data_IF_430544988234
#
_entry.id   IF_430544988234
#
_cell.length_a   1.000
_cell.length_b   1.000
_cell.length_c   1.000
_cell.angle_alpha   90.00
_cell.angle_beta   90.00
_cell.angle_gamma   90.00
#
_symmetry.space_group_name_H-M   'P 1'
#
loop_
_entity.id
_entity.type
_entity.pdbx_description
1 polymer ?
#
# COMPACT_ATOMS: atom_id res chain seq x y z
N UNK A 1 35.00 -20.35 -45.19
CA UNK A 1 34.03 -21.50 -44.56
C UNK A 1 32.28 -20.67 -45.39
N UNK A 2 31.63 -21.91 -46.17
CA UNK A 2 30.61 -21.79 -46.35
C UNK A 2 29.09 -21.28 -45.20
N UNK A 3 28.23 -21.08 -45.42
CA UNK A 3 27.51 -20.99 -44.07
C UNK A 3 26.56 -22.40 -44.54
N UNK A 4 25.99 -22.72 -43.24
CA UNK A 4 25.60 -24.02 -43.35
C UNK A 4 23.89 -23.42 -43.03
N UNK A 5 23.05 -23.72 -43.91
CA UNK A 5 21.92 -22.92 -44.14
C UNK A 5 20.52 -23.98 -44.01
N UNK A 6 19.69 -24.13 -43.24
CA UNK A 6 18.86 -24.88 -42.68
C UNK A 6 17.63 -24.09 -43.20
N UNK A 7 16.51 -24.82 -43.92
CA UNK A 7 15.23 -24.19 -44.26
C UNK A 7 13.52 -25.18 -44.04
N UNK A 8 12.84 -24.88 -43.45
CA UNK A 8 11.78 -25.83 -43.74
C UNK A 8 10.45 -25.02 -43.70
N UNK A 9 9.56 -25.61 -44.81
CA UNK A 9 8.25 -25.00 -44.67
C UNK A 9 7.03 -25.48 -43.80
N UNK A 10 7.96 -26.46 -43.12
CA UNK A 10 6.60 -27.24 -42.12
C UNK A 10 6.38 -27.07 -40.92
N UNK A 11 5.96 -27.64 -40.14
CA UNK A 11 6.06 -27.68 -38.55
C UNK A 11 7.07 -28.19 -37.60
N UNK A 12 7.86 -29.07 -38.39
CA UNK A 12 9.22 -29.91 -38.02
C UNK A 12 10.17 -28.37 -37.93
N UNK A 13 11.44 -28.88 -37.02
CA UNK A 13 12.46 -28.19 -36.39
C UNK A 13 13.28 -28.17 -37.91
N UNK A 14 13.72 -26.74 -38.31
CA UNK A 14 14.82 -26.90 -39.58
C UNK A 14 16.53 -27.27 -39.09
N UNK A 15 15.93 -27.13 -37.51
CA UNK A 15 17.38 -27.89 -36.64
C UNK A 15 16.38 -28.55 -35.13
N UNK A 16 17.62 -29.89 -35.17
CA UNK A 16 16.82 -30.63 -34.19
C UNK A 16 18.35 -31.09 -33.55
N UNK A 17 18.73 -30.44 -32.32
CA UNK A 17 20.05 -30.50 -31.19
C UNK A 17 19.41 -31.11 -30.04
N UNK A 18 19.87 -32.39 -29.84
CA UNK A 18 19.62 -33.08 -28.51
C UNK A 18 20.84 -33.73 -28.00
N UNK A 19 20.99 -33.43 -26.89
CA UNK A 19 22.76 -33.98 -26.31
C UNK A 19 22.37 -33.92 -24.40
N UNK A 20 23.16 -34.82 -23.85
CA UNK A 20 23.64 -34.45 -22.31
C UNK A 20 24.20 -33.73 -21.52
N UNK A 21 24.79 -33.28 -22.83
CA UNK A 21 25.61 -31.85 -22.56
C UNK A 21 25.20 -30.29 -22.99
N UNK A 22 25.69 -29.98 -23.15
CA UNK A 22 25.34 -28.65 -24.28
C UNK A 22 24.75 -28.94 -26.12
N UNK A 23 23.82 -28.60 -26.48
CA UNK A 23 23.16 -28.92 -27.71
C UNK A 23 23.25 -28.05 -28.49
N UNK A 24 23.93 -26.84 -28.26
CA UNK A 24 23.95 -25.51 -29.25
C UNK A 24 25.09 -24.79 -28.49
N UNK A 25 26.06 -24.18 -29.25
CA UNK A 25 27.01 -23.21 -28.68
C UNK A 25 26.88 -22.20 -29.79
N UNK A 26 27.02 -21.05 -29.11
CA UNK A 26 27.02 -19.61 -29.83
C UNK A 26 27.74 -19.12 -29.44
N UNK A 27 29.50 -18.28 -30.19
CA UNK A 27 30.38 -17.46 -29.68
C UNK A 27 30.58 -16.95 -30.71
N UNK A 28 30.55 -15.24 -30.26
CA UNK A 28 30.84 -14.03 -31.08
C UNK A 28 31.82 -13.34 -30.61
N UNK A 29 33.15 -12.85 -31.43
CA UNK A 29 33.87 -11.51 -30.97
C UNK A 29 33.68 -10.47 -31.47
N UNK A 30 32.41 -10.56 -32.00
CA UNK A 30 31.74 -9.22 -32.96
C UNK A 30 31.45 -7.99 -31.78
N UNK A 31 31.56 -6.74 -32.33
CA UNK A 31 31.05 -5.45 -31.26
C UNK A 31 29.79 -4.88 -31.40
N UNK A 32 29.09 -5.87 -32.75
CA UNK A 32 28.06 -5.31 -33.57
C UNK A 32 26.76 -5.91 -33.87
N UNK A 33 27.37 -7.36 -33.67
CA UNK A 33 26.23 -8.38 -33.45
C UNK A 33 26.08 -9.42 -33.22
N UNK A 34 25.13 -10.33 -32.30
CA UNK A 34 24.92 -11.17 -31.48
C UNK A 34 25.22 -12.56 -31.82
N UNK A 35 25.66 -13.37 -30.87
CA UNK A 35 26.81 -14.61 -30.92
C UNK A 35 25.25 -15.50 -31.53
N UNK A 36 24.16 -15.59 -30.83
CA UNK A 36 22.74 -16.07 -31.47
C UNK A 36 21.91 -15.46 -31.50
N UNK A 37 20.81 -15.50 -32.75
CA UNK A 37 19.54 -14.57 -33.14
C UNK A 37 18.57 -15.69 -32.96
N UNK A 38 17.28 -15.42 -32.50
CA UNK A 38 16.54 -15.67 -32.73
C UNK A 38 14.88 -14.74 -32.97
N UNK A 39 14.75 -14.78 -34.37
CA UNK A 39 13.89 -14.07 -34.89
C UNK A 39 12.60 -14.65 -35.29
N UNK A 40 11.35 -14.07 -35.03
CA UNK A 40 9.95 -14.46 -35.48
C UNK A 40 9.90 -13.44 -36.79
N UNK A 41 8.85 -13.54 -37.49
CA UNK A 41 9.12 -12.68 -38.73
C UNK A 41 7.67 -12.91 -39.31
N UNK A 42 7.08 -13.49 -38.39
CA UNK A 42 5.12 -13.80 -39.19
C UNK A 42 4.45 -12.03 -38.77
N UNK A 43 4.05 -11.82 -39.75
CA UNK A 43 3.77 -10.44 -40.21
C UNK A 43 1.90 -10.10 -39.27
N UNK A 44 1.31 -11.11 -39.18
CA UNK A 44 0.55 -11.43 -38.28
C UNK A 44 0.11 -10.95 -36.86
N UNK A 45 -0.67 -9.69 -36.62
CA UNK A 45 0.09 -9.19 -35.60
C UNK A 45 -1.09 -10.19 -34.40
N UNK A 46 -1.55 -11.05 -34.49
CA UNK A 46 -2.02 -11.95 -33.79
C UNK A 46 -1.33 -13.32 -33.31
N UNK A 47 0.07 -13.47 -34.21
CA UNK A 47 0.44 -14.62 -33.77
C UNK A 47 1.26 -14.60 -32.75
N UNK A 48 1.24 -15.86 -31.86
CA UNK A 48 1.70 -15.50 -30.68
C UNK A 48 3.17 -16.80 -30.30
N UNK A 49 3.83 -16.76 -31.69
CA UNK A 49 4.99 -17.31 -31.62
C UNK A 49 6.21 -16.68 -31.23
N UNK A 50 7.16 -16.93 -30.44
CA UNK A 50 8.45 -16.59 -29.02
C UNK A 50 9.53 -16.25 -30.29
N UNK A 51 10.12 -15.68 -30.22
CA UNK A 51 11.77 -15.80 -31.07
C UNK A 51 12.73 -16.41 -30.85
N UNK A 52 12.55 -16.62 -29.23
CA UNK A 52 13.35 -17.39 -28.21
C UNK A 52 12.21 -18.16 -26.74
N UNK A 53 12.45 -19.49 -27.33
CA UNK A 53 11.84 -19.92 -26.13
C UNK A 53 12.47 -21.33 -25.02
N UNK A 54 12.65 -21.13 -23.70
CA UNK A 54 13.64 -21.69 -22.99
C UNK A 54 12.70 -22.26 -21.83
N UNK A 55 12.54 -23.47 -21.75
CA UNK A 55 11.97 -23.97 -20.95
C UNK A 55 13.10 -24.85 -19.34
N UNK A 56 13.12 -24.53 -18.35
CA UNK A 56 13.89 -25.58 -17.83
C UNK A 56 12.61 -26.29 -16.51
N UNK A 57 12.91 -27.84 -16.83
CA UNK A 57 12.04 -28.34 -16.06
C UNK A 57 12.71 -28.90 -14.71
N UNK A 58 14.12 -28.54 -14.28
CA UNK A 58 14.62 -28.95 -12.85
C UNK A 58 15.57 -27.70 -12.61
N UNK A 59 15.54 -27.19 -11.22
CA UNK A 59 15.38 -26.15 -10.72
C UNK A 59 16.53 -24.89 -11.16
N UNK A 60 16.95 -24.95 -12.64
CA UNK A 60 17.80 -24.01 -13.27
C UNK A 60 16.84 -22.53 -14.25
N UNK A 61 17.34 -21.66 -14.54
CA UNK A 61 16.85 -20.77 -15.28
C UNK A 61 16.06 -21.52 -16.71
N UNK A 62 15.12 -21.37 -16.76
CA UNK A 62 14.22 -21.40 -18.47
C UNK A 62 14.80 -19.93 -19.56
N UNK A 63 15.44 -19.67 -19.09
CA UNK A 63 16.65 -18.33 -19.75
C UNK A 63 17.64 -17.37 -18.99
N UNK A 64 18.43 -17.36 -19.21
CA UNK A 64 19.38 -16.50 -18.12
C UNK A 64 20.54 -15.36 -19.08
N UNK A 65 20.35 -14.05 -19.00
CA UNK A 65 21.78 -13.31 -19.62
C UNK A 65 22.03 -12.75 -18.81
N UNK A 66 23.22 -12.37 -18.95
CA UNK A 66 24.37 -12.12 -17.52
C UNK A 66 25.56 -11.45 -18.36
N UNK A 67 25.73 -9.90 -18.18
CA UNK A 67 26.27 -8.84 -18.23
C UNK A 67 27.42 -8.36 -17.29
N UNK A 68 28.82 -9.46 -17.58
CA UNK A 68 30.47 -9.21 -16.68
C UNK A 68 30.94 -8.30 -16.63
N UNK A 69 31.04 -7.20 -17.13
CA UNK A 69 32.10 -6.61 -17.54
C UNK A 69 31.66 -5.34 -16.72
N UNK A 70 32.20 -4.60 -15.69
CA UNK A 70 32.66 -4.30 -14.68
C UNK A 70 32.44 -2.79 -14.66
N UNK A 71 32.34 -1.78 -16.08
CA UNK A 71 31.71 -0.71 -16.82
C UNK A 71 31.36 -1.09 -17.52
N UNK A 72 30.18 -1.91 -17.63
CA UNK A 72 29.71 -2.18 -19.01
C UNK A 72 27.98 -1.74 -18.60
N UNK A 73 26.88 -1.06 -19.67
CA UNK A 73 26.17 0.06 -19.39
C UNK A 73 24.72 -0.63 -20.15
N UNK A 74 24.97 -2.55 -20.32
CA UNK A 74 24.20 -2.86 -21.34
C UNK A 74 22.99 -3.99 -20.18
N UNK A 75 21.94 -4.05 -20.43
CA UNK A 75 21.20 -4.99 -19.85
C UNK A 75 21.29 -6.18 -19.63
N UNK A 76 21.48 -7.45 -18.38
CA UNK A 76 21.75 -8.67 -18.62
C UNK A 76 20.69 -9.17 -19.32
N UNK A 77 19.10 -9.27 -19.30
CA UNK A 77 18.12 -9.24 -20.29
C UNK A 77 17.24 -8.20 -20.76
N UNK A 78 16.93 -7.45 -22.06
CA UNK A 78 16.11 -6.86 -22.31
C UNK A 78 14.83 -7.09 -22.94
N UNK A 79 13.77 -7.15 -22.07
CA UNK A 79 12.20 -7.29 -23.07
C UNK A 79 11.86 -5.35 -23.55
N UNK A 80 11.55 -5.94 -24.79
CA UNK A 80 10.67 -4.55 -24.99
C UNK A 80 9.19 -4.95 -25.56
N UNK A 81 8.38 -4.05 -25.46
CA UNK A 81 6.54 -4.45 -26.43
C UNK A 81 6.54 -3.15 -26.98
N UNK A 82 5.76 -2.96 -28.01
CA UNK A 82 5.60 -1.73 -28.94
C UNK A 82 4.21 -1.87 -28.26
N UNK A 83 3.39 -2.79 -28.16
CA UNK A 83 1.46 -2.99 -28.25
C UNK A 83 0.94 -3.17 -26.73
N UNK A 84 0.16 -3.81 -26.17
CA UNK A 84 -0.66 -3.90 -24.97
C UNK A 84 -0.38 -4.49 -24.02
N UNK A 85 0.64 -5.14 -24.23
CA UNK A 85 0.94 -5.84 -23.42
C UNK A 85 2.58 -5.91 -22.52
N UNK A 86 2.83 -6.30 -20.78
CA UNK A 86 4.05 -6.08 -20.89
C UNK A 86 5.17 -6.43 -21.63
N UNK A 87 6.48 -5.71 -21.31
CA UNK A 87 7.47 -6.43 -22.07
C UNK A 87 8.29 -7.29 -21.14
N UNK A 88 7.95 -7.57 -19.73
CA UNK A 88 8.66 -8.27 -19.10
C UNK A 88 7.78 -9.12 -18.15
N UNK A 89 7.17 -10.50 -17.86
CA UNK A 89 6.79 -10.72 -16.94
C UNK A 89 7.50 -11.63 -15.95
N UNK A 90 7.64 -11.18 -14.80
CA UNK A 90 7.52 -12.63 -13.95
C UNK A 90 6.60 -13.06 -12.99
N UNK A 91 6.04 -14.29 -12.88
CA UNK A 91 4.68 -14.52 -12.33
C UNK A 91 5.45 -16.07 -11.51
N UNK A 92 5.47 -16.42 -10.23
CA UNK A 92 5.51 -16.95 -9.44
C UNK A 92 3.37 -17.69 -9.08
N UNK A 93 3.48 -18.92 -8.90
CA UNK A 93 2.06 -19.82 -8.90
C UNK A 93 1.53 -20.52 -7.88
N UNK A 94 2.91 -20.81 -7.16
CA UNK A 94 2.70 -21.67 -6.31
C UNK A 94 2.12 -20.66 -4.57
N UNK A 95 0.96 -21.81 -4.85
CA UNK A 95 0.04 -20.53 -3.59
C UNK A 95 0.54 -21.18 -1.97
N UNK A 96 1.54 -21.98 -1.64
CA UNK A 96 2.61 -21.93 -0.46
C UNK A 96 3.99 -21.54 -0.60
N UNK A 97 4.44 -21.33 -2.00
CA UNK A 97 5.63 -20.94 -2.08
C UNK A 97 6.00 -19.17 -1.95
N UNK A 98 7.09 -19.32 -1.27
CA UNK A 98 7.67 -17.18 -0.72
C UNK A 98 8.12 -16.94 -1.94
N UNK A 99 8.53 -17.94 -2.72
CA UNK A 99 9.51 -16.87 -4.15
C UNK A 99 8.89 -15.62 -4.33
N UNK A 100 9.28 -14.67 -4.99
CA UNK A 100 9.21 -13.64 -5.62
C UNK A 100 8.78 -13.52 -6.80
N UNK A 101 8.17 -13.10 -7.78
CA UNK A 101 7.29 -12.94 -8.96
C UNK A 101 8.65 -12.39 -9.90
N UNK A 102 9.05 -11.31 -9.24
CA UNK A 102 10.18 -10.35 -9.61
C UNK A 102 10.79 -9.90 -8.32
N UNK A 103 12.46 -10.52 -8.94
CA UNK A 103 13.42 -9.89 -7.75
C UNK A 103 14.43 -8.86 -8.28
N UNK A 104 14.47 -7.82 -7.66
CA UNK A 104 15.57 -7.33 -8.11
C UNK A 104 17.09 -7.06 -6.87
N UNK A 105 17.84 -6.94 -7.34
CA UNK A 105 19.38 -6.52 -6.52
C UNK A 105 19.85 -5.44 -6.83
N UNK A 106 20.29 -4.76 -5.99
CA UNK A 106 21.36 -3.64 -5.72
C UNK A 106 22.02 -3.59 -5.46
N UNK A 107 23.70 -4.05 -5.61
CA UNK A 107 24.79 -3.98 -4.52
C UNK A 107 25.58 -2.45 -4.88
N UNK A 108 25.29 -1.93 -5.42
CA UNK A 108 25.80 -0.97 -5.85
C UNK A 108 25.38 0.53 -5.64
N UNK A 109 25.28 1.65 -6.14
CA UNK A 109 24.50 2.94 -5.64
C UNK A 109 23.37 3.14 -6.77
N UNK A 110 22.95 2.21 -7.19
CA UNK A 110 22.00 2.30 -8.22
C UNK A 110 20.55 2.13 -7.38
N UNK A 111 19.72 2.03 -8.39
CA UNK A 111 18.16 1.69 -7.78
C UNK A 111 17.99 -0.26 -8.30
N UNK A 112 17.61 -0.59 -7.39
CA UNK A 112 17.07 -2.61 -7.06
C UNK A 112 16.35 -2.63 -7.96
N UNK A 113 15.11 -1.01 -8.09
CA UNK A 113 13.58 -1.26 -9.39
C UNK A 113 13.73 0.30 -9.51
N UNK A 114 13.73 0.27 -10.97
CA UNK A 114 12.87 2.00 -11.01
C UNK A 114 12.16 1.82 -12.43
N UNK A 115 10.93 2.38 -12.02
CA UNK A 115 9.90 2.67 -13.13
C UNK A 115 9.54 3.83 -13.45
N UNK A 116 9.17 4.30 -14.75
CA UNK A 116 9.42 6.10 -14.82
C UNK A 116 8.29 5.79 -16.07
N UNK A 117 7.17 6.39 -15.92
CA UNK A 117 6.64 6.58 -16.60
C UNK A 117 6.46 7.87 -17.41
N UNK A 118 6.65 8.29 -18.91
CA UNK A 118 7.15 9.23 -19.67
C UNK A 118 6.38 10.11 -20.68
N UNK A 119 5.04 9.22 -20.86
CA UNK A 119 3.94 9.75 -21.24
C UNK A 119 3.43 10.71 -20.67
N UNK A 120 3.09 12.28 -20.88
CA UNK A 120 3.11 12.81 -19.87
C UNK A 120 1.25 13.29 -20.42
N UNK A 121 0.58 12.87 -20.75
CA UNK A 121 -0.39 12.23 -21.05
C UNK A 121 -1.62 11.04 -20.07
N UNK A 122 -0.55 10.32 -20.06
CA UNK A 122 -1.01 8.85 -18.94
C UNK A 122 -1.75 9.35 -17.58
N UNK A 123 -2.33 8.75 -17.27
CA UNK A 123 -2.84 8.79 -15.47
C UNK A 123 -2.13 7.55 -15.19
N UNK A 124 -1.36 6.28 -15.98
CA UNK A 124 -1.09 5.68 -14.93
C UNK A 124 0.68 5.77 -14.34
N UNK A 125 0.57 5.03 -13.34
CA UNK A 125 1.56 5.30 -12.34
C UNK A 125 3.00 4.69 -12.47
N UNK A 126 4.24 5.82 -12.23
CA UNK A 126 5.42 5.01 -12.48
C UNK A 126 5.64 3.47 -11.42
N UNK A 127 4.80 3.24 -10.78
CA UNK A 127 5.01 1.79 -10.23
C UNK A 127 3.21 1.66 -9.58
N UNK A 128 2.53 0.43 -10.15
CA UNK A 128 1.55 0.27 -9.74
C UNK A 128 1.88 -1.28 -8.58
N UNK A 129 0.60 -1.25 -7.89
CA UNK A 129 1.00 -2.60 -6.90
C UNK A 129 -0.62 -2.80 -6.07
N UNK A 130 -0.65 -4.26 -6.43
CA UNK A 130 -2.14 -4.22 -5.82
C UNK A 130 -2.36 -5.63 -5.32
N UNK A 131 -3.10 -5.83 -4.45
CA UNK A 131 -3.31 -6.94 -3.50
C UNK A 131 -4.66 -7.51 -4.41
N UNK A 132 -5.03 -8.39 -4.85
CA UNK A 132 -6.49 -8.46 -5.69
C UNK A 132 -7.60 -9.02 -4.45
N UNK A 133 -6.95 -9.64 -3.11
CA UNK A 133 -8.05 -9.60 -1.80
C UNK A 133 -8.06 -8.11 -1.05
N UNK A 134 -7.75 -7.23 -1.67
CA UNK A 134 -7.16 -5.77 -0.91
C UNK A 134 -6.54 -5.92 0.62
N UNK A 135 -5.19 -6.97 0.96
CA UNK A 135 -4.31 -7.09 1.92
C UNK A 135 -3.65 -5.98 1.25
N UNK A 136 -2.48 -6.05 2.15
CA UNK A 136 -1.03 -5.22 2.07
C UNK A 136 -0.76 -5.84 0.61
N UNK A 137 -0.55 -4.13 0.02
CA UNK A 137 -0.05 -4.33 -1.68
C UNK A 137 1.34 -3.73 -1.38
N UNK A 138 1.96 -3.15 -0.62
CA UNK A 138 3.20 -2.76 -0.41
C UNK A 138 3.89 -3.08 0.97
N UNK A 139 5.32 -3.20 1.24
CA UNK A 139 5.72 -3.45 2.76
C UNK A 139 6.99 -2.82 2.20
N UNK A 140 7.29 -2.42 3.20
CA UNK A 140 8.84 -1.20 2.77
C UNK A 140 9.32 -1.23 4.28
N UNK A 141 10.63 -1.71 4.38
CA UNK A 141 11.74 -1.76 5.30
C UNK A 141 12.99 -0.61 5.11
N UNK A 142 12.66 0.51 5.85
CA UNK A 142 13.43 1.62 5.38
C UNK A 142 12.62 2.94 5.50
N UNK A 143 12.75 4.36 5.26
CA UNK A 143 12.33 5.22 5.05
C UNK A 143 11.24 5.50 3.43
N UNK A 144 10.31 6.03 3.08
CA UNK A 144 9.77 6.65 1.79
C UNK A 144 9.80 7.85 2.09
N UNK A 145 10.41 8.37 1.33
CA UNK A 145 10.52 9.76 0.93
C UNK A 145 9.45 9.90 -0.31
N UNK A 146 8.16 10.96 -0.90
CA UNK A 146 7.54 11.36 -1.25
C UNK A 146 7.85 12.80 -1.16
N UNK A 147 8.39 13.18 -2.95
CA UNK A 147 7.91 14.38 -3.22
C UNK A 147 7.07 15.39 -3.48
N UNK A 148 5.76 14.61 -3.72
CA UNK A 148 5.12 15.22 -4.00
C UNK A 148 3.72 15.06 -2.95
N UNK A 149 2.53 14.62 -3.38
CA UNK A 149 1.46 14.62 -1.55
C UNK A 149 1.41 13.39 -1.77
N UNK A 150 0.85 12.96 -0.31
CA UNK A 150 0.42 11.53 -0.31
C UNK A 150 -1.35 11.36 -0.17
N UNK A 151 -2.39 10.90 -0.66
CA UNK A 151 -3.31 10.88 -1.00
C UNK A 151 -3.94 9.63 0.42
N UNK A 152 -4.69 9.96 1.39
CA UNK A 152 -5.51 9.42 1.99
C UNK A 152 -7.01 9.09 1.68
N UNK A 153 -7.52 8.11 1.72
CA UNK A 153 -9.49 8.70 1.22
C UNK A 153 -9.72 8.17 2.40
N UNK A 154 -8.69 8.28 4.00
CA UNK A 154 -9.84 8.39 4.66
C UNK A 154 -9.97 9.59 5.86
N UNK A 155 -10.49 10.11 6.70
CA UNK A 155 -11.19 11.10 6.89
C UNK A 155 -10.50 12.22 8.33
N UNK A 156 -9.72 11.09 8.97
CA UNK A 156 -8.49 11.36 10.29
C UNK A 156 -7.64 10.80 10.33
N UNK A 157 -6.56 11.52 11.23
CA UNK A 157 -5.48 10.73 11.44
C UNK A 157 -5.77 10.07 12.87
N UNK A 158 -5.52 8.79 13.10
CA UNK A 158 -5.75 8.30 14.16
C UNK A 158 -4.18 7.59 14.81
N UNK A 159 -4.36 7.03 16.12
CA UNK A 159 -3.17 6.57 16.99
C UNK A 159 -3.84 5.34 17.41
N UNK A 160 -2.80 4.23 17.56
CA UNK A 160 -3.93 3.16 18.76
C UNK A 160 -3.37 2.81 19.82
N UNK A 161 -4.28 3.23 20.67
CA UNK A 161 -3.58 3.56 22.37
C UNK A 161 -4.07 2.00 22.88
N UNK A 162 -3.14 1.46 24.07
CA UNK A 162 -3.76 0.86 24.57
C UNK A 162 -5.18 0.91 25.26
N UNK A 163 -6.35 0.59 25.77
CA UNK A 163 -7.47 0.60 26.12
C UNK A 163 -7.89 -0.24 27.35
N UNK A 164 -8.20 -0.03 28.43
CA UNK A 164 -8.43 -1.20 29.71
C UNK A 164 -9.41 -2.37 29.18
N UNK A 165 -8.94 -3.58 29.31
CA UNK A 165 -9.78 -4.76 28.96
C UNK A 165 -11.34 -4.67 28.92
N UNK A 166 -11.70 -4.12 30.27
CA UNK A 166 -13.26 -4.00 30.82
C UNK A 166 -13.97 -3.05 30.02
N UNK A 167 -13.42 -1.82 28.98
CA UNK A 167 -14.58 -0.79 28.81
C UNK A 167 -14.97 -1.37 27.53
N UNK A 168 -15.72 -0.33 27.21
CA UNK A 168 -16.97 -0.07 25.78
C UNK A 168 -16.46 0.96 25.24
N UNK A 169 -15.06 0.86 24.13
CA UNK A 169 -14.50 1.52 23.53
C UNK A 169 -14.96 1.39 22.19
N UNK A 170 -16.44 1.95 21.71
CA UNK A 170 -16.80 1.53 20.34
C UNK A 170 -16.28 2.21 19.42
N UNK A 171 -16.50 2.37 18.04
CA UNK A 171 -16.16 3.78 17.70
C UNK A 171 -17.26 4.99 17.51
N UNK A 172 -16.20 6.18 17.99
CA UNK A 172 -17.53 7.01 18.79
C UNK A 172 -17.18 7.53 19.90
N UNK A 173 -17.23 6.78 20.72
CA UNK A 173 -16.98 7.07 22.18
C UNK A 173 -15.80 7.79 22.23
N UNK A 174 -15.89 8.90 23.12
CA UNK A 174 -15.12 9.93 23.60
C UNK A 174 -14.05 9.14 24.56
N UNK A 175 -12.79 9.06 24.74
CA UNK A 175 -12.14 8.32 25.79
C UNK A 175 -11.25 9.61 26.41
N UNK A 176 -10.90 9.11 27.82
CA UNK A 176 -9.96 9.89 28.38
C UNK A 176 -8.65 9.03 29.12
N UNK A 177 -7.35 9.19 28.82
CA UNK A 177 -6.20 9.03 29.47
C UNK A 177 -6.63 8.76 31.26
N UNK A 178 -6.02 7.55 31.26
CA UNK A 178 -5.74 7.18 33.15
C UNK A 178 -4.48 7.18 33.38
N UNK A 179 -4.10 7.55 34.87
CA UNK A 179 -2.73 7.58 35.44
C UNK A 179 -1.48 6.77 35.05
N UNK A 180 -2.45 5.65 34.23
CA UNK A 180 -1.46 4.31 33.87
C UNK A 180 -1.18 4.26 32.33
N UNK A 181 -1.73 5.62 31.60
CA UNK A 181 -1.17 5.91 30.45
C UNK A 181 -2.19 4.74 29.39
N UNK A 182 -2.91 4.56 29.82
CA UNK A 182 -4.52 3.53 29.49
C UNK A 182 -5.81 4.34 28.93
N UNK A 183 -6.36 4.34 28.09
CA UNK A 183 -7.69 4.92 27.86
C UNK A 183 -9.15 4.21 28.57
N UNK A 184 -10.10 5.15 29.12
CA UNK A 184 -11.52 4.60 29.34
C UNK A 184 -11.92 5.43 28.65
N UNK A 185 -13.36 5.39 28.81
CA UNK A 185 -14.58 6.30 28.28
C UNK A 185 -14.58 7.69 29.25
N UNK A 186 -14.60 8.78 28.66
CA UNK A 186 -14.54 9.88 29.82
C UNK A 186 -15.99 9.47 30.36
N UNK A 187 -15.99 9.98 31.90
CA UNK A 187 -16.94 9.60 32.55
C UNK A 187 -16.73 11.43 33.75
N UNK A 188 -17.69 11.94 32.69
CA UNK A 188 -17.59 13.46 33.63
C UNK A 188 -17.37 14.80 32.77
N UNK A 189 -18.54 15.77 32.81
CA UNK A 189 -17.90 17.31 31.81
C UNK A 189 -16.74 18.16 32.14
N UNK A 190 -16.31 17.85 31.21
CA UNK A 190 -14.96 19.19 30.53
C UNK A 190 -13.66 18.07 31.37
N UNK A 191 -13.79 17.09 31.55
CA UNK A 191 -12.15 16.28 31.41
C UNK A 191 -11.32 16.96 30.65
N UNK A 192 -10.14 17.06 31.35
CA UNK A 192 -9.07 17.32 30.33
C UNK A 192 -8.08 16.83 30.01
N UNK A 193 -8.49 15.13 30.40
CA UNK A 193 -7.80 14.05 30.34
C UNK A 193 -7.77 13.52 28.86
N UNK A 194 -9.37 14.10 28.34
CA UNK A 194 -9.88 13.42 27.14
C UNK A 194 -8.56 13.91 25.85
N UNK A 195 -8.29 12.42 25.12
CA UNK A 195 -7.51 12.31 24.66
C UNK A 195 -7.95 12.27 22.75
N UNK A 196 -9.35 12.35 23.28
CA UNK A 196 -10.07 11.95 21.38
C UNK A 196 -10.98 11.10 21.37
N UNK A 197 -11.27 10.33 20.38
CA UNK A 197 -13.00 9.95 19.86
C UNK A 197 -12.16 8.50 19.33
N UNK A 198 -12.51 7.31 19.54
CA UNK A 198 -12.29 6.09 18.92
C UNK A 198 -12.47 6.80 17.44
N UNK A 199 -11.95 5.95 16.64
CA UNK A 199 -12.27 6.25 15.18
C UNK A 199 -13.17 4.96 14.31
N UNK A 200 -13.66 4.97 12.98
CA UNK A 200 -14.67 3.97 12.60
C UNK A 200 -16.02 4.12 12.64
N UNK A 201 -16.36 5.23 12.96
CA UNK A 201 -17.79 5.13 13.71
C UNK A 201 -18.52 5.49 12.19
N UNK A 202 -19.62 5.30 12.00
CA UNK A 202 -20.93 5.83 11.02
C UNK A 202 -19.99 5.52 9.32
N UNK A 203 -20.07 6.34 8.39
CA UNK A 203 -19.53 6.01 7.31
C UNK A 203 -18.06 6.04 7.14
N UNK A 204 -17.31 6.92 8.17
CA UNK A 204 -15.97 7.32 8.29
C UNK A 204 -14.80 6.09 8.38
N UNK A 205 -13.08 6.29 8.03
CA UNK A 205 -12.80 5.30 8.30
C UNK A 205 -11.21 6.48 8.27
N UNK A 206 -10.52 5.94 9.26
CA UNK A 206 -9.15 6.74 9.22
C UNK A 206 -8.61 6.49 7.81
N UNK A 207 -7.74 7.96 7.77
CA UNK A 207 -6.61 7.76 6.37
C UNK A 207 -5.31 7.32 6.72
N UNK A 208 -4.76 7.62 8.16
CA UNK A 208 -3.94 6.96 9.24
C UNK A 208 -3.72 6.41 9.95
N UNK A 209 -3.09 5.75 10.45
CA UNK A 209 -3.22 4.87 12.05
C UNK A 209 -2.30 5.01 12.46
N UNK A 210 -1.49 5.20 13.01
CA UNK A 210 -0.10 5.47 13.98
C UNK A 210 -0.14 4.29 15.13
N UNK A 211 0.85 3.98 15.42
CA UNK A 211 1.28 3.11 16.83
C UNK A 211 0.84 1.95 16.44
N UNK A 212 0.46 1.27 15.43
CA UNK A 212 0.04 0.04 15.08
C UNK A 212 0.73 -1.02 15.47
N UNK A 213 0.84 -2.08 16.86
CA UNK A 213 1.35 -2.45 17.50
C UNK A 213 0.83 -3.91 17.86
N UNK A 214 1.82 -4.81 17.33
CA UNK A 214 1.27 -6.55 17.66
C UNK A 214 1.45 -6.98 18.82
N UNK A 215 1.58 -6.08 19.78
CA UNK A 215 1.72 -6.90 21.44
C UNK A 215 -0.49 -6.82 21.30
N UNK A 216 -0.38 -8.14 21.74
CA UNK A 216 -1.40 -8.50 22.22
C UNK A 216 -1.86 -8.82 23.40
N UNK A 217 -1.17 -7.90 24.99
CA UNK A 217 -1.61 -7.83 26.22
C UNK A 217 -2.59 -6.97 26.61
N UNK A 218 -2.52 -6.25 25.63
CA UNK A 218 -3.85 -5.19 25.83
C UNK A 218 -4.60 -5.13 24.58
N UNK A 219 -6.08 -4.94 24.31
CA UNK A 219 -6.85 -4.55 23.48
C UNK A 219 -6.52 -2.96 22.82
N UNK A 220 -6.40 -2.70 21.85
CA UNK A 220 -6.14 -1.13 21.25
C UNK A 220 -6.89 -0.73 20.42
N UNK A 221 -6.94 0.54 20.41
CA UNK A 221 -8.04 0.90 19.56
C UNK A 221 -7.72 2.49 18.86
N UNK A 222 -7.94 2.47 17.67
CA UNK A 222 -7.41 4.14 17.06
C UNK A 222 -8.34 5.23 17.49
N UNK A 223 -7.68 5.37 17.81
CA UNK A 223 -8.13 7.53 18.45
C UNK A 223 -7.91 8.44 17.45
N UNK A 224 -8.97 8.72 16.81
CA UNK A 224 -8.69 10.00 16.28
C UNK A 224 -8.24 11.29 17.00
N UNK A 225 -7.49 11.63 16.39
CA UNK A 225 -6.20 12.83 17.23
C UNK A 225 -6.71 14.58 16.06
N UNK A 226 -6.76 14.13 14.95
CA UNK A 226 -7.18 15.35 14.05
C UNK A 226 -7.89 14.94 12.72
N UNK A 227 -9.10 15.47 11.97
CA UNK A 227 -9.77 15.14 10.91
C UNK A 227 -11.26 14.85 11.48
N UNK A 228 -11.99 14.52 10.57
CA UNK A 228 -13.26 14.21 11.04
C UNK A 228 -13.66 12.79 11.32
N UNK A 229 -14.18 13.05 12.44
CA UNK A 229 -15.04 11.85 12.98
C UNK A 229 -16.37 11.69 13.40
N UNK A 230 -16.94 10.30 13.79
CA UNK A 230 -18.16 10.11 14.37
C UNK A 230 -18.14 10.02 15.52
N UNK A 231 -18.62 10.88 16.56
CA UNK A 231 -18.47 11.71 18.12
C UNK A 231 -20.17 10.58 18.55
N UNK A 232 -20.27 10.80 19.83
CA UNK A 232 -21.06 9.67 20.41
C UNK A 232 -21.27 11.39 20.99
N UNK A 233 -22.64 12.06 20.99
CA UNK A 233 -23.13 13.41 21.63
C UNK A 233 -23.81 13.27 22.34
N UNK A 234 -24.24 13.68 23.41
CA UNK A 234 -25.23 14.01 24.84
C UNK A 234 -25.80 15.68 24.66
N UNK A 235 -26.99 15.94 24.10
CA UNK A 235 -27.43 17.38 23.69
C UNK A 235 -28.49 17.28 25.05
N UNK A 236 -28.53 16.51 25.81
CA UNK A 236 -29.54 16.65 26.93
C UNK A 236 -29.27 17.83 27.78
N UNK A 237 -28.45 18.29 27.92
CA UNK A 237 -28.29 20.31 28.90
C UNK A 237 -28.20 21.20 28.02
N UNK A 238 -27.93 21.11 26.48
CA UNK A 238 -27.87 22.16 25.51
C UNK A 238 -28.17 21.14 23.99
N UNK A 239 -29.02 22.31 23.35
CA UNK A 239 -28.76 21.72 21.83
C UNK A 239 -27.40 21.79 21.26
N UNK A 240 -26.77 21.00 20.37
CA UNK A 240 -25.24 21.28 19.48
C UNK A 240 -26.12 21.20 18.35
N UNK A 241 -25.41 22.91 18.21
CA UNK A 241 -25.48 23.37 16.62
C UNK A 241 -24.28 22.92 15.74
N UNK A 242 -24.06 23.29 14.18
CA UNK A 242 -23.10 23.41 13.54
C UNK A 242 -21.66 24.28 14.00
N UNK A 243 -20.86 24.01 14.53
CA UNK A 243 -19.45 24.69 14.66
C UNK A 243 -19.61 25.03 16.26
N UNK A 244 -20.76 24.16 16.88
CA UNK A 244 -20.09 24.45 18.42
C UNK A 244 -19.30 23.25 19.20
N UNK A 245 -18.54 24.22 19.93
CA UNK A 245 -17.38 23.61 20.47
C UNK A 245 -18.04 22.44 21.58
N UNK A 246 -17.12 21.23 21.11
CA UNK A 246 -17.70 19.80 22.27
C UNK A 246 -16.62 19.51 23.64
N UNK A 247 -16.76 19.32 24.32
CA UNK A 247 -16.54 19.04 25.37
C UNK A 247 -16.76 17.64 25.95
N UNK A 248 -16.30 16.64 26.60
CA UNK A 248 -17.28 15.03 27.46
C UNK A 248 -18.29 15.83 28.35
N UNK A 249 -19.41 14.77 27.82
CA UNK A 249 -20.21 15.21 28.71
C UNK A 249 -20.48 14.23 30.33
N UNK A 250 -21.25 14.65 31.25
CA UNK A 250 -21.77 13.52 32.02
C UNK A 250 -22.27 12.01 31.57
N UNK A 251 -22.48 11.36 30.15
CA UNK A 251 -23.05 10.20 29.89
C UNK A 251 -21.59 9.75 29.66
N UNK A 252 -20.78 8.90 29.94
CA UNK A 252 -20.05 8.04 29.73
C UNK A 252 -19.81 7.98 28.59
N UNK A 253 -18.75 8.38 27.87
CA UNK A 253 -17.78 8.87 26.38
C UNK A 253 -18.30 9.00 25.29
N UNK A 254 -19.57 10.65 25.53
CA UNK A 254 -20.06 11.09 24.73
C UNK A 254 -19.61 12.52 24.87
N UNK A 255 -19.44 13.03 24.12
CA UNK A 255 -19.36 14.56 24.09
C UNK A 255 -20.63 15.63 24.20
N UNK A 256 -20.54 16.67 24.61
CA UNK A 256 -21.29 17.52 25.10
C UNK A 256 -21.62 18.90 24.04
N UNK A 257 -22.25 19.77 24.33
CA UNK A 257 -21.49 21.32 23.95
C UNK A 257 -20.80 22.33 25.19
N UNK A 258 -20.00 22.57 25.23
CA UNK A 258 -18.97 23.42 25.70
C UNK A 258 -19.53 24.50 26.03
N UNK A 259 -20.49 25.03 26.90
CA UNK A 259 -20.93 25.88 27.33
C UNK A 259 -20.29 26.80 28.12
N UNK A 260 -19.04 26.31 29.11
CA UNK A 260 -18.69 27.21 30.23
C UNK A 260 -17.46 27.38 29.38
N UNK A 261 -17.28 28.77 29.16
CA UNK A 261 -15.68 29.16 28.70
C UNK A 261 -14.49 28.72 29.78
N UNK A 262 -14.69 29.35 30.84
CA UNK A 262 -14.03 29.04 32.11
C UNK A 262 -13.57 27.50 32.22
N UNK A 263 -14.41 26.36 31.92
CA UNK A 263 -13.81 25.13 31.35
C UNK A 263 -13.31 24.62 30.61
N UNK A 264 -13.55 25.20 29.30
CA UNK A 264 -13.32 24.80 27.88
C UNK A 264 -12.17 25.10 27.69
N UNK A 265 -11.50 25.59 28.11
CA UNK A 265 -9.67 25.65 28.20
C UNK A 265 -9.01 24.47 28.53
N UNK A 266 -8.52 23.57 27.43
CA UNK A 266 -7.68 22.27 27.98
C UNK A 266 -8.96 20.90 27.88
N UNK A 267 -9.93 21.44 27.37
CA UNK A 267 -11.10 20.40 27.45
C UNK A 267 -12.15 19.94 26.26
N UNK A 268 -11.96 20.90 25.50
CA UNK A 268 -12.35 21.10 24.28
C UNK A 268 -11.89 20.07 23.08
N UNK A 269 -12.68 19.23 22.26
CA UNK A 269 -12.17 18.06 21.50
C UNK A 269 -12.24 18.32 20.32
N UNK A 270 -13.12 19.41 20.09
CA UNK A 270 -12.84 19.69 18.84
C UNK A 270 -14.55 20.54 18.55
N UNK A 271 -15.09 20.50 17.17
CA UNK A 271 -16.34 21.41 16.95
C UNK A 271 -17.73 20.90 16.16
N UNK A 272 -18.74 20.62 16.49
CA UNK A 272 -19.57 19.79 15.60
C UNK A 272 -19.89 20.01 14.16
N UNK A 273 -20.12 19.13 13.28
CA UNK A 273 -20.10 19.25 11.81
C UNK A 273 -21.77 19.03 11.47
N UNK A 274 -22.56 18.57 12.51
CA UNK A 274 -23.84 18.22 12.56
C UNK A 274 -24.67 18.81 13.84
N UNK A 275 -25.47 19.47 13.49
CA UNK A 275 -26.85 19.18 15.00
C UNK A 275 -27.13 18.22 15.65
N UNK A 276 -27.19 18.28 16.48
CA UNK A 276 -27.98 17.15 18.02
C UNK A 276 -29.10 18.37 18.37
N UNK A 277 -30.11 18.08 18.95
CA UNK A 277 -31.27 18.85 19.05
C UNK A 277 -31.64 19.02 20.28
N UNK A 278 -31.59 17.64 20.83
CA UNK A 278 -31.65 16.54 22.21
C UNK A 278 -31.60 15.23 22.39
N UNK A 279 -31.23 14.75 23.71
CA UNK A 279 -30.96 13.54 23.66
C UNK A 279 -29.49 13.36 23.30
N UNK A 280 -29.65 11.69 23.08
CA UNK A 280 -28.23 11.14 22.70
C UNK A 280 -28.32 10.96 21.24
N UNK A 281 -26.80 11.23 20.31
CA UNK A 281 -27.02 10.69 18.94
C UNK A 281 -25.49 10.60 18.59
N UNK A 282 -25.26 10.09 17.43
CA UNK A 282 -23.67 9.33 16.70
C UNK A 282 -23.51 10.72 15.62
N UNK A 283 -23.18 12.14 15.57
CA UNK A 283 -22.76 12.86 15.05
C UNK A 283 -21.05 13.39 14.30
N UNK A 284 -21.15 13.63 13.19
CA UNK A 284 -19.54 14.15 12.79
C UNK A 284 -19.18 15.82 13.55
N UNK A 285 -18.13 15.53 13.74
CA UNK A 285 -17.06 16.30 14.57
C UNK A 285 -15.88 16.56 14.06
N UNK A 286 -15.45 18.14 13.65
CA UNK A 286 -13.95 18.20 13.34
C UNK A 286 -13.62 18.10 14.62
N UNK A 287 -12.40 16.86 14.77
CA UNK A 287 -11.64 16.71 16.18
C UNK A 287 -10.29 17.14 15.62
N UNK A 288 -9.94 18.09 17.11
CA UNK A 288 -8.86 18.74 16.91
C UNK A 288 -8.48 19.27 18.38
N UNK A 289 -7.40 18.42 18.92
CA UNK A 289 -7.21 18.59 20.66
C UNK A 289 -5.88 19.51 20.71
N UNK A 290 -6.16 20.82 21.35
CA UNK A 290 -5.53 21.32 21.52
C UNK A 290 -4.34 21.36 22.55
#
# INVERSE_FOLDING_TARGET
MSPITSRTNTTDAAVLASSAGEAVHGESTSTAVAAIAGVQTEPDPASTGAGVYGEARGGGAGVAGVQVSPTGTGAGVYGEAAGGGAAVVGRQTSLVGNGAGVYGECVGEGHALQGIQRNPSSTGAGLYAEHAAGLTAGFFRGDVVVTGDVSFPGADCAEEFPVHDTVLAEPGTVMALTDTGTLIPSDGPYDTRVVGVVAGAGALRSGIVMGRLRDDALPRRPIALVGTVYCKADAATAPITVGALLTSADVPGHAMRASDSARAFGSVIGKAMAPLASGTGLIPILIALQ
#
